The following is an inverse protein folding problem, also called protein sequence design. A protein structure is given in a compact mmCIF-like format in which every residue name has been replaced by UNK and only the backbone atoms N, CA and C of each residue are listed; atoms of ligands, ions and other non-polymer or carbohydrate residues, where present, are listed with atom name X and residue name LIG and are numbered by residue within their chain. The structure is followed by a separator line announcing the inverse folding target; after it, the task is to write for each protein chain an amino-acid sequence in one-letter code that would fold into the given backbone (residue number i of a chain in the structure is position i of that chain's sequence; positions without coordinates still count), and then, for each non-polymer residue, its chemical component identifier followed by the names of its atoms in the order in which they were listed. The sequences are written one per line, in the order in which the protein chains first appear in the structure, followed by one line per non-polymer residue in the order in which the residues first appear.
data_IF_687013005337
#
_entry.id   IF_687013005337
#
_cell.length_a   1.000
_cell.length_b   1.000
_cell.length_c   1.000
_cell.angle_alpha   90.00
_cell.angle_beta   90.00
_cell.angle_gamma   90.00
#
_symmetry.space_group_name_H-M   'P 1'
#
loop_
_entity.id
_entity.type
_entity.pdbx_description
1 polymer ?
#
# COMPACT_ATOMS: atom_id res chain seq x y z
N UNK A 1 -6.42 -22.40 -19.26
CA UNK A 1 -4.89 -22.05 -19.06
C UNK A 1 -3.99 -22.95 -19.86
N UNK A 2 -3.78 -24.26 -19.73
CA UNK A 2 -3.35 -24.62 -20.57
C UNK A 2 -3.13 -24.41 -22.01
N UNK A 3 -4.45 -24.96 -22.42
CA UNK A 3 -4.66 -24.69 -23.85
C UNK A 3 -4.16 -23.27 -24.27
N UNK A 4 -3.99 -21.66 -23.48
CA UNK A 4 -3.71 -20.86 -23.88
C UNK A 4 -2.39 -20.80 -23.27
N UNK A 5 -1.46 -21.57 -23.18
CA UNK A 5 0.22 -21.51 -23.22
C UNK A 5 0.39 -20.56 -21.33
N UNK A 6 -0.53 -20.21 -20.82
CA UNK A 6 -0.36 -19.95 -19.54
C UNK A 6 0.16 -21.00 -18.62
N UNK A 7 1.22 -20.61 -18.39
CA UNK A 7 2.43 -21.21 -17.01
C UNK A 7 1.63 -20.87 -15.88
N UNK A 8 1.82 -19.72 -15.11
CA UNK A 8 1.36 -18.85 -13.77
C UNK A 8 0.18 -18.35 -13.87
N UNK A 9 -0.54 -18.48 -12.64
CA UNK A 9 -1.62 -18.17 -11.75
C UNK A 9 -1.66 -16.79 -11.27
N UNK A 10 -2.10 -15.62 -11.06
CA UNK A 10 -2.44 -15.00 -10.41
C UNK A 10 -3.41 -14.86 -9.08
N UNK A 11 -3.49 -15.23 -8.34
CA UNK A 11 -4.74 -15.55 -6.91
C UNK A 11 -4.67 -14.39 -6.23
N UNK A 12 -5.97 -13.86 -5.86
CA UNK A 12 -6.04 -13.18 -4.56
C UNK A 12 -5.83 -14.16 -2.63
N UNK A 13 -5.21 -14.13 -2.01
CA UNK A 13 -5.38 -14.33 -0.39
C UNK A 13 -5.94 -13.17 0.70
N UNK A 14 -6.84 -13.40 1.05
CA UNK A 14 -7.60 -11.76 1.16
C UNK A 14 -6.89 -11.91 3.14
N UNK A 15 -6.96 -10.89 3.85
CA UNK A 15 -6.96 -10.69 5.17
C UNK A 15 -7.59 -12.00 5.88
N UNK A 16 -9.17 -11.54 5.48
CA UNK A 16 -10.22 -11.68 6.27
C UNK A 16 -10.52 -13.11 6.36
N UNK A 17 -10.05 -13.99 5.28
CA UNK A 17 -10.15 -15.03 4.96
C UNK A 17 -8.48 -16.25 5.78
N UNK A 18 -7.91 -15.13 5.41
CA UNK A 18 -6.18 -16.15 6.37
C UNK A 18 -6.65 -15.95 8.15
N UNK A 19 -7.50 -14.61 8.57
CA UNK A 19 -7.56 -14.69 9.89
C UNK A 19 -9.36 -14.15 10.12
N UNK A 20 -10.06 -14.67 9.98
CA UNK A 20 -11.15 -13.76 10.54
C UNK A 20 -11.73 -13.61 11.67
N UNK A 21 -10.79 -14.11 12.87
CA UNK A 21 -10.61 -13.70 14.09
C UNK A 21 -9.85 -13.80 14.65
N UNK A 22 -9.21 -12.46 15.16
CA UNK A 22 -8.40 -11.91 15.36
C UNK A 22 -7.31 -13.52 16.37
N UNK A 23 -6.49 -13.16 15.87
CA UNK A 23 -5.32 -14.72 16.33
C UNK A 23 -5.41 -16.09 15.78
N UNK A 24 -6.88 -16.39 15.28
CA UNK A 24 -6.94 -17.23 14.35
C UNK A 24 -7.05 -18.02 13.51
N UNK A 25 -5.88 -18.45 12.78
CA UNK A 25 -5.46 -18.52 11.16
C UNK A 25 -5.91 -19.71 10.82
N UNK A 26 -6.38 -19.43 9.25
CA UNK A 26 -6.69 -20.33 8.29
C UNK A 26 -6.15 -20.32 7.12
N UNK A 27 -5.64 -21.67 6.80
CA UNK A 27 -4.52 -21.87 5.06
C UNK A 27 -5.59 -22.74 4.50
N UNK A 28 -6.27 -23.63 4.79
CA UNK A 28 -6.85 -24.72 4.03
C UNK A 28 -7.10 -24.43 2.78
N UNK A 29 -8.00 -23.22 1.98
CA UNK A 29 -8.09 -23.23 0.89
C UNK A 29 -6.95 -22.57 0.09
N UNK A 30 -5.71 -22.14 0.81
CA UNK A 30 -5.11 -21.88 -0.07
C UNK A 30 -4.07 -22.89 -0.18
N UNK A 31 -4.28 -24.00 0.67
CA UNK A 31 -3.11 -25.24 0.38
C UNK A 31 -3.79 -26.24 -0.65
N UNK A 32 -5.09 -26.38 -0.97
CA UNK A 32 -5.66 -26.75 -1.73
C UNK A 32 -4.97 -26.37 -3.12
N UNK A 33 -5.57 -24.69 -3.06
CA UNK A 33 -5.22 -24.01 -4.58
C UNK A 33 -3.56 -24.37 -4.78
N UNK A 34 -2.45 -24.71 -3.73
CA UNK A 34 -1.29 -24.60 -4.18
C UNK A 34 -1.04 -26.31 -4.15
N UNK A 35 -1.52 -27.21 -4.36
CA UNK A 35 -1.33 -28.33 -3.97
C UNK A 35 -2.13 -29.09 -5.57
N UNK A 36 -3.38 -28.20 -5.86
CA UNK A 36 -3.90 -28.32 -7.75
C UNK A 36 -2.97 -27.62 -8.36
N UNK A 37 -2.04 -26.24 -8.37
CA UNK A 37 -1.40 -25.52 -9.26
C UNK A 37 -0.19 -26.46 -9.09
N UNK A 38 0.34 -27.26 -8.38
CA UNK A 38 1.59 -28.15 -8.22
C UNK A 38 1.37 -29.37 -9.29
N UNK A 39 -0.13 -29.82 -8.84
CA UNK A 39 -0.24 -31.13 -9.54
C UNK A 39 -0.39 -31.34 -11.19
N UNK A 40 -0.97 -29.42 -11.27
CA UNK A 40 -1.09 -29.30 -12.85
C UNK A 40 -0.03 -28.77 -13.13
N UNK A 41 1.08 -28.67 -12.50
CA UNK A 41 2.09 -27.93 -13.31
C UNK A 41 2.11 -26.16 -13.25
N UNK A 42 1.50 -25.66 -12.70
CA UNK A 42 1.33 -24.03 -12.51
C UNK A 42 1.91 -23.68 -11.68
N UNK A 43 2.61 -22.41 -12.23
CA UNK A 43 3.47 -21.29 -10.75
C UNK A 43 2.12 -20.52 -10.49
N UNK A 44 2.42 -19.77 -9.58
CA UNK A 44 1.49 -18.83 -8.36
C UNK A 44 2.34 -17.65 -8.45
N UNK A 45 1.12 -16.50 -8.25
CA UNK A 45 1.68 -15.44 -7.58
C UNK A 45 0.43 -15.25 -7.21
N UNK A 46 0.76 -15.00 -5.58
CA UNK A 46 -0.37 -14.50 -4.70
C UNK A 46 -0.23 -12.85 -4.49
N UNK A 47 -1.84 -12.19 -4.82
CA UNK A 47 -1.99 -11.06 -4.58
C UNK A 47 -2.66 -10.81 -2.90
N UNK A 48 -1.89 -10.54 -2.09
CA UNK A 48 -1.91 -10.00 -0.59
C UNK A 48 -2.89 -8.84 -0.55
N UNK A 49 -4.43 -9.35 -0.27
CA UNK A 49 -5.37 -7.98 -0.08
C UNK A 49 -5.60 -8.08 1.50
N UNK A 50 -4.70 -7.32 2.16
CA UNK A 50 -4.43 -6.86 3.42
C UNK A 50 -5.07 -5.62 3.71
N UNK A 51 -4.72 -4.51 4.33
CA UNK A 51 -4.98 -3.44 4.64
C UNK A 51 -5.42 -2.60 3.21
N UNK A 52 -4.97 -2.97 2.22
CA UNK A 52 -5.32 -1.98 1.06
C UNK A 52 -5.59 -2.76 -0.31
N UNK A 53 -7.34 -2.71 -0.58
CA UNK A 53 -7.09 -3.01 -1.78
C UNK A 53 -8.16 -2.20 -2.79
N UNK A 54 -7.29 -1.51 -4.29
CA UNK A 54 -8.24 -0.50 -4.80
C UNK A 54 -8.22 0.95 -4.02
N UNK A 55 -7.30 0.96 -2.38
CA UNK A 55 -7.64 2.33 -2.07
C UNK A 55 -8.52 1.91 -1.21
N UNK A 56 -9.17 0.65 -0.94
CA UNK A 56 -10.20 0.65 0.49
C UNK A 56 -9.53 -0.08 1.54
N UNK A 57 -9.88 -0.53 2.61
CA UNK A 57 -9.75 -1.45 3.82
C UNK A 57 -10.72 -2.29 3.60
N UNK A 58 -11.89 -2.73 2.36
CA UNK A 58 -12.53 -3.88 2.43
C UNK A 58 -12.57 -5.09 2.78
N UNK A 59 -11.00 -5.92 2.24
CA UNK A 59 -10.50 -7.27 2.72
C UNK A 59 -9.48 -7.30 4.00
N UNK A 60 -9.78 -5.90 5.33
CA UNK A 60 -9.64 -6.75 6.15
C UNK A 60 -10.57 -7.28 7.11
N UNK A 61 -10.26 -8.00 8.18
CA UNK A 61 -11.78 -9.03 9.06
C UNK A 61 -12.81 -7.74 9.37
N UNK A 62 -13.22 -8.30 9.65
CA UNK A 62 -14.32 -7.34 10.61
C UNK A 62 -13.94 -6.94 11.66
N UNK A 63 -12.57 -7.52 12.73
CA UNK A 63 -12.66 -7.10 13.85
C UNK A 63 -11.67 -5.82 13.54
N UNK A 64 -11.22 -5.56 12.12
CA UNK A 64 -10.46 -4.43 12.09
C UNK A 64 -11.11 -3.48 11.53
N UNK A 65 -12.27 -3.62 10.64
CA UNK A 65 -13.22 -3.29 9.99
C UNK A 65 -14.22 -2.48 10.85
N UNK A 66 -14.49 -2.58 12.08
CA UNK A 66 -15.85 -2.39 12.94
C UNK A 66 -15.13 -1.64 14.22
N UNK A 67 -13.67 -1.97 14.15
CA UNK A 67 -13.15 -1.04 15.46
C UNK A 67 -11.87 0.21 15.19
N UNK A 68 -13.25 1.23 14.79
CA UNK A 68 -12.61 2.70 14.71
C UNK A 68 -11.54 3.42 15.57
N UNK A 69 -11.21 3.04 16.48
CA UNK A 69 -10.91 3.94 17.54
C UNK A 69 -9.23 2.99 17.58
N UNK A 70 -9.31 1.79 17.09
CA UNK A 70 -8.46 1.20 17.46
C UNK A 70 -7.54 1.59 15.80
N UNK A 71 -8.50 1.43 14.57
CA UNK A 71 -7.64 1.49 13.44
C UNK A 71 -8.59 2.89 12.38
N UNK A 72 -8.14 4.21 13.16
CA UNK A 72 -8.45 5.32 12.38
C UNK A 72 -8.76 5.32 10.78
N UNK A 73 -9.65 5.67 10.30
CA UNK A 73 -10.41 5.66 8.92
C UNK A 73 -9.76 7.23 8.81
N UNK A 74 -9.31 7.31 6.97
CA UNK A 74 -8.58 8.60 6.81
C UNK A 74 -9.81 9.61 6.43
N UNK A 75 -10.38 10.75 6.22
CA UNK A 75 -11.26 11.82 6.19
C UNK A 75 -10.63 12.46 4.56
N UNK A 76 -11.69 12.55 3.42
CA UNK A 76 -11.84 13.22 2.79
C UNK A 76 -12.27 14.60 2.56
N UNK A 77 -11.77 15.40 1.14
CA UNK A 77 -12.99 16.15 1.04
C UNK A 77 -13.93 15.83 0.01
N UNK A 78 -15.06 16.38 0.12
CA UNK A 78 -16.27 15.74 -1.20
C UNK A 78 -16.07 16.82 -1.98
N UNK A 79 -16.88 16.57 -3.13
CA UNK A 79 -17.09 17.36 -4.17
C UNK A 79 -17.31 18.80 -3.64
N UNK A 80 -18.24 19.22 -3.13
CA UNK A 80 -18.57 20.61 -2.40
C UNK A 80 -17.35 21.20 -1.10
N UNK A 81 -16.38 20.31 -0.89
CA UNK A 81 -15.44 20.41 -0.28
C UNK A 81 -15.75 20.55 1.17
N UNK A 82 -16.83 19.40 1.66
CA UNK A 82 -16.89 19.38 2.90
C UNK A 82 -16.17 18.08 3.02
N UNK A 83 -15.65 18.16 4.29
CA UNK A 83 -14.81 16.47 5.55
C UNK A 83 -16.40 15.56 5.25
N UNK A 84 -15.39 14.27 4.62
CA UNK A 84 -16.23 12.95 4.78
C UNK A 84 -15.25 11.60 5.19
N UNK A 85 -15.75 11.01 6.07
CA UNK A 85 -14.79 10.12 6.27
C UNK A 85 -15.09 8.49 5.66
N UNK A 86 -14.00 7.89 5.33
CA UNK A 86 -14.31 6.80 4.04
C UNK A 86 -13.88 5.50 4.84
N UNK A 87 -14.43 4.42 4.45
CA UNK A 87 -13.66 3.22 4.28
C UNK A 87 -12.24 2.68 5.03
N UNK A 88 -11.62 3.27 4.09
CA UNK A 88 -10.47 3.33 3.98
C UNK A 88 -9.61 3.58 5.60
N UNK A 89 -8.52 2.82 5.84
CA UNK A 89 -7.65 3.01 7.54
C UNK A 89 -6.46 3.73 7.14
N UNK A 90 -6.28 4.54 8.12
CA UNK A 90 -4.82 5.78 7.96
C UNK A 90 -3.87 4.90 8.12
N UNK A 91 -2.89 4.63 7.06
CA UNK A 91 -1.23 4.34 6.91
C UNK A 91 -0.87 4.34 7.73
N UNK A 92 -0.77 5.71 9.27
CA UNK A 92 0.16 5.84 10.20
C UNK A 92 0.24 5.19 11.15
N UNK A 93 -1.14 4.50 11.66
CA UNK A 93 -1.39 4.07 13.24
C UNK A 93 -0.32 2.83 13.22
N UNK A 94 -0.12 2.67 13.75
CA UNK A 94 0.39 2.05 14.12
C UNK A 94 0.38 -0.10 14.32
N UNK A 95 -0.98 0.32 15.08
CA UNK A 95 -1.48 -0.73 15.12
C UNK A 95 -2.16 -1.06 13.79
N UNK A 96 -2.28 -0.31 13.12
CA UNK A 96 -2.81 -0.83 11.65
C UNK A 96 -1.93 -1.63 10.78
N UNK A 97 -0.71 -0.82 10.69
CA UNK A 97 0.78 -1.45 10.34
C UNK A 97 1.00 -2.98 10.91
N UNK A 98 0.92 -2.61 12.41
CA UNK A 98 1.87 -3.97 12.77
C UNK A 98 0.76 -5.53 12.77
N UNK A 99 -0.65 -5.09 12.96
CA UNK A 99 -2.19 -5.68 12.34
C UNK A 99 -1.34 -6.83 10.93
N UNK A 100 -1.50 -5.57 10.09
CA UNK A 100 -1.27 -6.47 8.80
C UNK A 100 -0.06 -6.85 8.73
N UNK A 101 0.70 -7.03 9.33
CA UNK A 101 2.35 -7.22 9.16
C UNK A 101 2.30 -8.73 9.29
N UNK A 102 1.88 -8.60 10.56
CA UNK A 102 2.08 -9.92 12.04
C UNK A 102 1.12 -11.01 10.78
N UNK A 103 0.36 -10.60 10.27
CA UNK A 103 -0.54 -11.92 9.40
C UNK A 103 -0.14 -11.90 8.06
N UNK A 104 0.52 -11.26 7.27
CA UNK A 104 1.54 -11.24 6.20
C UNK A 104 2.42 -12.67 6.57
N UNK A 105 3.28 -11.91 8.10
CA UNK A 105 4.16 -12.78 8.59
C UNK A 105 3.65 -14.14 8.28
N UNK A 106 2.29 -13.99 9.20
CA UNK A 106 2.29 -15.78 9.29
C UNK A 106 1.87 -16.30 8.03
N UNK A 107 1.10 -15.68 7.14
CA UNK A 107 1.34 -16.16 5.80
C UNK A 107 2.66 -16.76 4.90
N UNK A 108 3.54 -15.64 5.04
CA UNK A 108 4.98 -16.19 4.43
C UNK A 108 5.36 -17.22 5.15
N UNK A 109 5.63 -17.29 6.57
CA UNK A 109 5.90 -18.59 7.43
C UNK A 109 5.30 -19.67 6.63
N UNK A 110 3.83 -19.95 6.83
CA UNK A 110 3.09 -20.90 6.35
C UNK A 110 3.54 -21.25 4.99
N UNK A 111 4.15 -20.36 3.86
CA UNK A 111 4.02 -20.63 2.80
C UNK A 111 5.27 -21.56 2.44
N UNK A 112 6.56 -20.78 3.56
CA UNK A 112 7.84 -21.53 3.21
C UNK A 112 7.74 -22.83 4.44
N UNK A 113 7.28 -23.09 5.00
CA UNK A 113 6.70 -24.39 5.91
C UNK A 113 5.76 -25.60 4.74
N UNK A 114 4.70 -24.93 4.19
CA UNK A 114 4.23 -26.04 3.15
C UNK A 114 4.69 -26.00 1.76
N UNK A 115 5.20 -25.03 1.41
CA UNK A 115 5.37 -24.82 -0.12
C UNK A 115 6.98 -24.77 -0.96
N UNK A 116 7.66 -24.41 0.38
CA UNK A 116 9.05 -24.30 0.11
C UNK A 116 10.53 -24.92 -0.31
N UNK A 117 9.96 -26.32 -0.25
CA UNK A 117 10.65 -27.41 -1.05
C UNK A 117 9.83 -27.29 -2.79
N UNK A 118 8.91 -26.99 -3.00
CA UNK A 118 8.31 -27.07 -4.31
C UNK A 118 7.99 -26.15 -5.14
N UNK A 119 8.21 -24.92 -4.10
CA UNK A 119 8.49 -23.32 -4.92
C UNK A 119 7.59 -23.20 -6.01
N UNK A 120 6.28 -23.19 -5.55
CA UNK A 120 5.01 -23.40 -6.69
C UNK A 120 4.69 -22.02 -6.49
N UNK A 121 4.77 -21.47 -5.53
CA UNK A 121 4.53 -19.63 -5.23
C UNK A 121 5.36 -19.34 -5.43
N UNK A 122 5.96 -18.50 -6.66
CA UNK A 122 7.36 -17.52 -7.01
C UNK A 122 7.39 -15.99 -6.47
N UNK A 123 6.22 -15.70 -6.15
CA UNK A 123 6.00 -14.39 -5.91
C UNK A 123 4.97 -14.13 -5.01
N UNK A 124 5.04 -13.17 -4.44
CA UNK A 124 3.38 -12.17 -3.73
C UNK A 124 3.97 -10.60 -3.82
N UNK A 125 2.78 -10.32 -4.40
CA UNK A 125 2.39 -8.94 -3.96
C UNK A 125 1.88 -8.30 -3.36
N UNK A 126 2.38 -7.91 -2.15
CA UNK A 126 2.62 -7.12 -0.91
C UNK A 126 1.11 -5.69 -1.03
N UNK A 127 0.16 -5.81 -0.72
CA UNK A 127 -1.44 -5.24 -0.76
C UNK A 127 -1.62 -5.23 -1.99
N UNK A 128 -2.70 -4.24 -2.40
CA UNK A 128 -3.32 -4.02 -3.69
C UNK A 128 -3.58 -2.71 -4.27
N UNK A 129 -3.41 -1.99 -5.37
CA UNK A 129 -3.48 -0.71 -5.61
C UNK A 129 -3.35 0.43 -4.48
N UNK A 130 -2.74 0.21 -3.88
CA UNK A 130 -2.39 1.34 -2.44
C UNK A 130 -2.91 3.02 -3.23
N UNK A 131 -3.60 3.78 -2.33
CA UNK A 131 -3.65 4.97 -2.13
C UNK A 131 -4.73 5.72 -1.61
N UNK A 132 -5.31 6.79 -2.04
CA UNK A 132 -6.45 7.44 -1.21
C UNK A 132 -7.38 8.02 -2.65
N UNK A 133 -8.44 7.54 -2.68
CA UNK A 133 -9.31 8.00 -3.59
C UNK A 133 -10.39 9.47 -3.40
N UNK A 134 -10.72 10.24 -4.69
CA UNK A 134 -11.32 11.23 -4.44
C UNK A 134 -10.87 12.99 -3.68
N UNK A 135 -9.45 12.36 -2.92
CA UNK A 135 -8.87 13.47 -2.28
C UNK A 135 -7.42 13.37 -3.03
N UNK A 136 -6.08 14.04 -2.74
CA UNK A 136 -4.63 14.36 -2.65
C UNK A 136 -4.52 13.70 -1.40
N UNK A 137 -5.00 13.37 -0.27
CA UNK A 137 -4.91 12.91 1.13
C UNK A 137 -5.80 13.06 1.95
N UNK A 138 -5.47 12.15 3.37
CA UNK A 138 -5.97 12.19 4.46
C UNK A 138 -6.14 13.31 5.63
N UNK A 139 -7.45 14.09 5.13
CA UNK A 139 -7.77 15.45 5.75
C UNK A 139 -8.13 15.05 7.32
N UNK A 140 -8.09 13.90 7.83
CA UNK A 140 -8.10 13.60 9.79
C UNK A 140 -7.52 14.45 10.46
N UNK A 141 -7.52 14.82 11.28
CA UNK A 141 -6.92 15.59 12.70
C UNK A 141 -5.40 15.10 12.72
N UNK A 142 -5.73 13.81 12.71
CA UNK A 142 -4.12 13.26 12.85
C UNK A 142 -3.34 13.54 11.56
N UNK A 143 -3.67 13.38 10.11
CA UNK A 143 -2.83 13.70 9.46
C UNK A 143 -2.31 15.13 8.78
N UNK A 144 -3.82 16.27 9.43
CA UNK A 144 -3.08 17.55 9.53
C UNK A 144 -2.42 18.02 10.44
N UNK A 145 -1.90 17.41 11.47
CA UNK A 145 -0.59 17.27 12.48
C UNK A 145 0.38 17.21 11.80
N UNK A 146 0.02 15.50 11.14
CA UNK A 146 1.52 15.15 10.50
C UNK A 146 2.25 15.98 9.74
N UNK A 147 1.21 16.04 8.22
CA UNK A 147 1.76 17.06 7.21
C UNK A 147 2.10 18.67 7.37
N UNK A 148 1.72 18.93 8.92
CA UNK A 148 2.49 20.16 8.91
C UNK A 148 3.94 19.79 10.01
N UNK A 149 4.15 19.14 10.15
CA UNK A 149 5.62 18.18 11.01
C UNK A 149 6.39 18.30 9.96
N UNK A 150 7.03 17.47 10.04
CA UNK A 150 9.04 17.28 9.96
C UNK A 150 8.48 16.02 8.49
N UNK A 151 9.37 16.65 7.51
CA UNK A 151 9.34 15.55 6.59
C UNK A 151 10.57 14.72 6.74
N UNK A 152 10.37 13.17 6.70
CA UNK A 152 11.70 12.06 7.10
C UNK A 152 12.90 12.52 7.05
N UNK A 153 14.07 13.22 7.10
CA UNK A 153 15.04 13.75 6.86
C UNK A 153 15.81 12.80 5.67
N UNK A 154 16.14 11.15 6.27
CA UNK A 154 16.82 10.03 5.66
C UNK A 154 16.46 10.07 4.18
N UNK A 155 14.95 9.98 3.62
CA UNK A 155 14.63 10.16 2.01
C UNK A 155 14.83 11.09 1.52
N UNK A 156 14.70 12.39 2.49
CA UNK A 156 15.00 13.81 1.38
C UNK A 156 16.67 13.64 1.26
N UNK A 157 17.66 13.31 2.22
CA UNK A 157 18.68 13.03 1.66
C UNK A 157 19.26 12.23 0.92
N UNK A 158 18.37 11.07 0.67
CA UNK A 158 19.02 10.19 -0.34
C UNK A 158 18.36 10.41 -1.74
N UNK A 159 17.19 11.02 -1.50
CA UNK A 159 16.79 11.60 -2.97
C UNK A 159 17.48 13.07 -3.61
N UNK A 160 18.07 13.66 -2.53
CA UNK A 160 19.09 14.93 -2.86
C UNK A 160 20.32 14.14 -3.44
N UNK A 161 21.03 13.25 -2.77
CA UNK A 161 22.17 12.83 -3.41
C UNK A 161 22.05 12.01 -4.51
N UNK A 162 21.20 11.63 -5.29
CA UNK A 162 20.83 10.69 -6.30
C UNK A 162 19.92 11.49 -6.98
N UNK A 163 20.15 12.36 -7.11
CA UNK A 163 19.94 14.05 -7.86
C UNK A 163 19.49 13.31 -9.56
N UNK A 164 20.48 12.93 -10.02
CA UNK A 164 21.00 12.96 -11.43
C UNK A 164 20.65 11.52 -11.81
N UNK A 165 20.31 10.96 -10.87
CA UNK A 165 19.41 9.34 -11.30
C UNK A 165 17.74 9.54 -10.81
N UNK A 166 17.34 10.54 -10.52
CA UNK A 166 16.31 10.47 -10.55
C UNK A 166 14.77 10.61 -11.38
N UNK A 167 13.82 10.17 -11.68
CA UNK A 167 13.50 10.64 -12.96
C UNK A 167 12.94 11.51 -13.24
N UNK A 168 13.27 11.50 -14.45
CA UNK A 168 12.49 13.31 -14.95
C UNK A 168 11.81 13.65 -14.83
N UNK A 169 10.24 13.43 -14.52
CA UNK A 169 9.51 13.80 -13.95
C UNK A 169 9.03 14.13 -12.61
N UNK A 170 10.30 13.68 -11.61
CA UNK A 170 10.19 13.69 -10.48
C UNK A 170 11.40 15.83 -10.27
N UNK A 171 12.36 15.29 -11.32
CA UNK A 171 13.65 16.88 -11.19
C UNK A 171 12.33 18.39 -11.90
N UNK A 172 11.40 17.47 -12.75
CA UNK A 172 10.35 18.75 -13.12
C UNK A 172 9.63 19.50 -12.71
N UNK A 173 9.13 18.37 -11.82
CA UNK A 173 8.37 18.87 -10.60
C UNK A 173 8.61 19.24 -9.24
N UNK A 174 10.05 18.87 -8.74
CA UNK A 174 10.72 19.96 -8.03
C UNK A 174 11.99 20.46 -7.93
N UNK A 175 11.93 21.43 -9.30
CA UNK A 175 13.52 21.68 -9.56
C UNK A 175 14.28 22.21 -8.71
N UNK A 176 13.92 23.03 -7.54
CA UNK A 176 14.45 23.32 -6.44
C UNK A 176 14.90 22.02 -5.58
N UNK A 177 14.76 21.16 -5.87
CA UNK A 177 14.96 19.97 -4.47
C UNK A 177 15.94 19.81 -4.17
N UNK A 178 17.04 19.27 -5.27
CA UNK A 178 18.21 19.17 -5.45
C UNK A 178 19.38 20.40 -4.14
N UNK A 179 18.54 21.99 -3.89
CA UNK A 179 19.35 23.15 -3.38
C UNK A 179 18.46 23.02 -1.89
N UNK A 180 18.09 21.74 -1.72
CA UNK A 180 17.23 21.58 0.14
C UNK A 180 18.24 21.69 1.09
N UNK A 181 18.38 22.75 2.05
CA UNK A 181 19.09 22.72 3.17
C UNK A 181 18.86 21.58 4.10
N UNK A 182 19.37 20.62 3.73
CA UNK A 182 19.05 19.29 4.82
C UNK A 182 20.08 18.96 6.32
N UNK A 183 21.12 20.14 6.42
CA UNK A 183 22.08 20.33 7.39
C UNK A 183 21.56 20.91 8.39
N UNK A 184 21.20 22.10 7.94
CA UNK A 184 20.70 22.94 8.92
C UNK A 184 19.17 22.93 10.05
N UNK A 185 18.65 21.38 9.91
CA UNK A 185 17.72 21.07 10.65
C UNK A 185 16.52 20.32 10.08
N UNK A 186 15.61 19.98 10.26
CA UNK A 186 14.74 19.50 10.19
C UNK A 186 13.89 20.03 9.00
N UNK A 187 13.40 19.81 8.10
CA UNK A 187 12.15 20.44 6.97
C UNK A 187 11.10 19.89 7.14
N UNK A 188 9.79 20.88 7.03
CA UNK A 188 8.55 20.72 7.13
C UNK A 188 8.28 19.92 5.72
N UNK A 189 6.95 19.49 5.26
CA UNK A 189 6.63 18.71 4.20
C UNK A 189 6.85 19.82 3.35
N UNK A 190 5.60 21.00 3.66
CA UNK A 190 5.36 22.27 2.76
C UNK A 190 7.08 23.05 2.63
N UNK A 191 7.86 23.42 2.92
CA UNK A 191 9.22 23.70 3.21
C UNK A 191 9.85 22.39 2.24
N UNK A 192 9.62 21.27 1.81
CA UNK A 192 10.87 20.54 1.17
C UNK A 192 10.39 19.95 -0.07
N UNK A 193 8.73 20.49 -0.26
CA UNK A 193 7.71 19.93 -1.28
C UNK A 193 6.72 20.65 -1.97
N UNK A 194 6.76 21.84 -1.22
CA UNK A 194 5.90 23.14 -1.90
C UNK A 194 4.53 22.55 -1.28
N UNK A 195 3.48 23.77 -0.86
CA UNK A 195 2.47 23.77 -0.67
C UNK A 195 1.26 23.14 -2.05
N UNK A 196 0.46 22.08 -2.08
CA UNK A 196 -0.62 21.91 -2.75
C UNK A 196 -0.58 20.34 -2.74
N UNK A 197 -1.86 20.14 -3.77
CA UNK A 197 -2.40 18.89 -4.13
C UNK A 197 -1.18 18.06 -4.57
N UNK A 198 -0.89 18.51 -5.54
CA UNK A 198 0.25 17.70 -6.42
C UNK A 198 1.60 17.82 -5.98
N UNK A 199 1.90 18.68 -4.79
CA UNK A 199 2.89 18.56 -3.96
C UNK A 199 3.41 18.12 -2.81
N UNK A 200 3.00 18.41 -1.58
CA UNK A 200 3.35 17.94 -0.26
C UNK A 200 2.24 17.08 -0.34
N UNK A 201 1.10 17.48 -0.55
CA UNK A 201 -0.17 16.01 -0.57
C UNK A 201 0.25 14.76 -0.44
N UNK A 202 0.51 15.04 -1.83
CA UNK A 202 0.62 13.41 -2.29
C UNK A 202 1.44 12.77 -2.10
N UNK A 203 3.09 14.07 -2.06
CA UNK A 203 3.95 13.03 -1.02
C UNK A 203 3.97 12.72 -0.06
N UNK A 204 3.36 13.27 1.16
CA UNK A 204 3.27 13.29 2.13
C UNK A 204 2.14 11.80 2.46
N UNK A 205 1.44 11.64 1.58
CA UNK A 205 0.84 10.34 1.30
C UNK A 205 1.37 9.18 0.96
N UNK A 206 2.21 9.02 0.01
CA UNK A 206 3.10 8.36 -0.80
C UNK A 206 3.92 8.02 -0.14
N UNK A 207 4.74 8.39 1.00
CA UNK A 207 5.59 8.51 2.06
C UNK A 207 5.13 7.26 3.40
N UNK A 208 3.75 7.70 3.48
CA UNK A 208 2.98 6.98 4.19
C UNK A 208 2.84 5.48 4.00
N UNK A 209 2.29 5.22 3.23
CA UNK A 209 1.72 4.34 2.47
C UNK A 209 3.02 3.36 1.88
N UNK A 210 4.02 3.78 2.00
CA UNK A 210 5.43 3.33 1.32
C UNK A 210 5.99 2.89 2.42
N UNK A 211 6.01 3.27 3.96
CA UNK A 211 6.41 3.14 4.98
C UNK A 211 5.28 1.78 5.67
N UNK A 212 3.76 1.65 5.41
CA UNK A 212 3.09 0.98 5.83
C UNK A 212 3.96 -0.28 4.81
N UNK A 213 3.84 -0.52 3.68
CA UNK A 213 4.12 -1.30 2.93
C UNK A 213 5.32 -2.08 3.07
N UNK A 214 6.34 -1.13 3.17
CA UNK A 214 8.20 -1.28 3.99
C UNK A 214 7.69 -2.51 4.88
N UNK A 215 6.87 -1.88 5.90
CA UNK A 215 6.89 -2.62 7.35
C UNK A 215 6.02 -4.10 7.05
N UNK A 216 5.15 -4.37 6.40
CA UNK A 216 4.42 -5.74 6.33
C UNK A 216 5.42 -6.34 5.28
N UNK A 217 6.14 -5.72 4.04
CA UNK A 217 7.09 -6.56 3.16
C UNK A 217 8.13 -6.92 4.19
N UNK A 218 8.71 -5.76 4.83
CA UNK A 218 9.76 -6.52 5.27
C UNK A 218 9.89 -7.48 6.14
N UNK A 219 8.90 -7.35 7.14
CA UNK A 219 8.46 -8.45 8.35
C UNK A 219 7.38 -9.80 7.74
N UNK A 220 7.41 -10.02 6.01
CA UNK A 220 6.74 -10.74 5.93
C UNK A 220 8.46 -11.17 5.23
N UNK A 221 8.81 -11.06 4.24
CA UNK A 221 10.43 -11.38 4.17
C UNK A 221 11.31 -11.80 4.83
N UNK A 222 11.72 -11.54 6.14
CA UNK A 222 12.03 -12.10 7.00
C UNK A 222 12.03 -13.66 7.30
N UNK A 223 10.21 -14.01 7.17
CA UNK A 223 9.59 -15.37 7.38
C UNK A 223 10.60 -16.68 6.11
N UNK A 224 10.14 -15.42 4.98
CA UNK A 224 10.51 -16.12 3.74
C UNK A 224 10.73 -15.03 2.55
N UNK A 225 11.84 -15.36 1.95
CA UNK A 225 12.63 -14.65 1.56
C UNK A 225 12.39 -14.78 -0.35
N UNK A 226 11.40 -14.48 -0.29
CA UNK A 226 10.58 -15.08 -2.09
C UNK A 226 10.44 -13.63 -2.56
N UNK A 227 10.79 -13.13 -4.01
CA UNK A 227 10.26 -11.83 -4.18
C UNK A 227 8.55 -11.35 -4.07
N UNK A 228 9.41 -9.98 -3.29
CA UNK A 228 7.70 -9.08 -3.01
C UNK A 228 7.69 -8.23 -4.57
N UNK A 229 6.35 -7.46 -4.49
CA UNK A 229 6.33 -6.67 -5.03
C UNK A 229 5.09 -5.64 -4.94
N UNK A 230 4.56 -4.37 -4.97
CA UNK A 230 3.59 -4.09 -5.21
C UNK A 230 3.46 -3.57 -6.59
N UNK A 231 1.72 -3.63 -6.98
CA UNK A 231 1.56 -2.60 -8.06
C UNK A 231 0.48 -1.86 -8.16
N UNK A 232 0.70 -0.46 -8.78
CA UNK A 232 -0.08 1.04 -9.02
C UNK A 232 -1.27 0.99 -9.80
N UNK A 233 -1.72 1.53 -9.58
CA UNK A 233 -3.31 2.43 -10.12
C UNK A 233 -2.06 3.08 -10.95
N UNK A 234 -2.78 2.96 -11.98
CA UNK A 234 -2.20 4.33 -12.98
C UNK A 234 -3.15 5.62 -13.27
N UNK A 235 -2.96 6.16 -12.58
CA UNK A 235 -4.07 7.85 -12.45
C UNK A 235 -3.94 7.91 -14.00
N UNK A 236 -5.85 8.03 -14.43
CA UNK A 236 -6.00 8.70 -15.76
C UNK A 236 -5.79 9.75 -15.52
N UNK A 237 -5.12 11.00 -16.30
CA UNK A 237 -5.39 12.36 -16.14
C UNK A 237 -6.61 12.73 -16.36
N UNK A 238 -7.32 12.78 -15.62
CA UNK A 238 -8.65 14.06 -16.09
C UNK A 238 -8.51 15.28 -15.89
N UNK A 239 -8.35 15.92 -17.81
CA UNK A 239 -7.99 17.19 -17.65
C UNK A 239 -9.24 17.65 -16.73
N UNK A 240 -8.94 19.13 -16.54
CA UNK A 240 -10.14 20.08 -15.76
C UNK A 240 -11.35 20.06 -15.63
N UNK A 241 -11.98 19.22 -14.69
CA UNK A 241 -13.22 18.31 -14.78
C UNK A 241 -14.47 19.30 -15.66
N UNK A 242 -14.89 18.39 -16.63
CA UNK A 242 -15.71 18.63 -17.50
C UNK A 242 -16.90 18.11 -16.75
N UNK A 243 -18.35 18.69 -16.66
CA UNK A 243 -19.48 18.48 -16.11
C UNK A 243 -20.41 16.90 -15.96
N UNK A 244 -19.38 16.14 -16.66
CA UNK A 244 -19.83 14.66 -17.05
C UNK A 244 -19.96 13.57 -16.41
N UNK A 245 -20.88 13.18 -15.65
CA UNK A 245 -20.83 12.42 -14.69
C UNK A 245 -20.09 11.00 -15.67
N UNK A 246 -19.51 10.14 -15.83
CA UNK A 246 -18.80 9.19 -16.32
C UNK A 246 -18.35 8.58 -14.84
N UNK A 247 -18.84 7.61 -14.15
CA UNK A 247 -18.49 6.89 -13.33
C UNK A 247 -17.98 5.55 -14.08
N UNK A 248 -16.89 5.38 -13.88
CA UNK A 248 -16.35 4.02 -14.39
C UNK A 248 -15.90 3.56 -13.48
N UNK A 249 -17.38 2.46 -12.90
CA UNK A 249 -17.13 1.14 -12.00
C UNK A 249 -15.88 0.33 -12.09
N UNK A 250 -15.00 0.27 -11.60
CA UNK A 250 -14.11 -0.84 -11.30
C UNK A 250 -15.11 -1.69 -10.56
#
# INVERSE_FOLDING_TARGET
MKARNINTLLGPVTWELIEPTEGEFSFRELDQIIVDAHKHGFLLILLWFGMYKNALSSYAPQWVRRDRERFPRICIRDAEGGLRVTETIQPYGVEAQQADAKVFARLMRHLKEFDGVNNTIIMVQVENEIGVMWDSRDRSATAEKLIRGEAPLQPLKHLQSSWDDLHPYFRAKFPNFRHLNTTDGPLTWTEAFGDGEWRDDIIFMADALSRFVHTVASTGRAEYDIPLYMNLVKMLHRGPRSNSTEITQL
#
